data_IF_922931831283
#
_entry.id   IF_922931831283
#
_cell.length_a   1.000
_cell.length_b   1.000
_cell.length_c   1.000
_cell.angle_alpha   90.00
_cell.angle_beta   90.00
_cell.angle_gamma   90.00
#
_symmetry.space_group_name_H-M   'P 1'
#
loop_
_entity.id
_entity.type
_entity.pdbx_description
1 polymer ?
#
# COMPACT_ATOMS: atom_id res chain seq x y z
N UNK A 1 -63.17 54.85 8.42
CA UNK A 1 -61.96 54.09 8.58
C UNK A 1 -61.30 53.34 8.34
N UNK A 2 -60.24 53.67 7.88
CA UNK A 2 -59.28 52.41 6.92
C UNK A 2 -57.91 52.36 7.25
N UNK A 3 -57.63 50.94 8.10
CA UNK A 3 -56.24 51.17 8.60
C UNK A 3 -55.41 50.02 7.43
N UNK A 4 -54.39 51.06 6.58
CA UNK A 4 -53.68 50.81 5.54
C UNK A 4 -52.50 49.55 6.71
N UNK A 5 -52.39 48.49 5.65
CA UNK A 5 -51.19 47.63 6.01
C UNK A 5 -50.23 47.60 5.33
N UNK A 6 -49.22 48.64 5.99
CA UNK A 6 -47.67 48.58 5.23
C UNK A 6 -47.19 47.22 5.19
N UNK A 7 -46.89 46.14 4.58
CA UNK A 7 -46.06 44.82 4.39
C UNK A 7 -44.68 45.34 4.49
N UNK A 8 -43.81 45.16 5.75
CA UNK A 8 -42.48 45.15 5.74
C UNK A 8 -41.91 43.83 4.90
N UNK A 9 -41.25 43.96 3.75
CA UNK A 9 -40.76 42.70 3.30
C UNK A 9 -39.02 42.67 3.47
N UNK A 10 -39.03 42.10 4.75
CA UNK A 10 -37.35 41.86 5.30
C UNK A 10 -36.79 40.86 3.95
N UNK A 11 -35.64 41.43 2.92
CA UNK A 11 -35.11 40.95 2.47
C UNK A 11 -33.90 40.01 3.40
N UNK A 12 -34.32 38.68 3.65
CA UNK A 12 -33.34 38.30 4.39
C UNK A 12 -31.89 37.94 3.22
N UNK A 13 -30.98 38.84 3.17
CA UNK A 13 -29.75 38.42 2.47
C UNK A 13 -28.85 37.21 3.64
N UNK A 14 -29.10 35.80 2.82
CA UNK A 14 -28.58 34.59 3.38
C UNK A 14 -26.75 35.15 2.94
N UNK A 15 -26.15 35.86 3.76
CA UNK A 15 -24.69 35.60 3.03
C UNK A 15 -24.18 34.16 3.16
N UNK A 16 -24.19 33.32 2.22
CA UNK A 16 -23.37 32.07 1.82
C UNK A 16 -22.02 32.50 2.42
N UNK A 17 -21.67 32.44 3.61
CA UNK A 17 -20.32 32.46 4.43
C UNK A 17 -20.06 31.13 3.96
N UNK A 18 -19.24 30.79 2.56
CA UNK A 18 -18.25 29.82 2.01
C UNK A 18 -17.21 29.24 3.20
N UNK A 19 -17.61 28.62 3.92
CA UNK A 19 -16.44 27.77 4.71
C UNK A 19 -15.54 27.26 3.88
N UNK A 20 -14.36 28.27 3.39
CA UNK A 20 -13.11 28.23 3.04
C UNK A 20 -12.71 27.28 4.10
N UNK A 21 -12.50 25.74 3.41
CA UNK A 21 -11.58 25.08 4.49
C UNK A 21 -10.56 25.31 4.92
N UNK A 22 -10.19 25.86 6.02
CA UNK A 22 -8.51 26.04 7.08
C UNK A 22 -7.69 25.35 5.99
N UNK A 23 -6.35 26.46 5.30
CA UNK A 23 -5.54 25.44 4.68
C UNK A 23 -4.91 24.64 5.83
N UNK A 24 -4.65 23.22 5.13
CA UNK A 24 -4.39 22.15 6.36
C UNK A 24 -2.40 23.12 6.52
N UNK A 25 -2.00 22.63 7.85
CA UNK A 25 -0.86 22.85 8.31
C UNK A 25 0.02 22.09 7.51
N UNK A 26 1.16 22.81 6.72
CA UNK A 26 2.08 22.84 6.32
C UNK A 26 2.99 21.61 7.29
N UNK A 27 3.64 20.36 6.66
CA UNK A 27 4.40 19.50 7.45
C UNK A 27 5.68 20.74 7.09
N UNK A 28 6.62 21.47 8.13
CA UNK A 28 7.76 20.86 7.91
C UNK A 28 8.85 19.91 8.55
N UNK A 29 10.05 19.84 7.71
CA UNK A 29 11.03 18.81 8.39
C UNK A 29 12.04 19.75 7.13
N UNK A 30 13.51 19.21 8.14
CA UNK A 30 14.69 18.87 7.30
C UNK A 30 15.29 17.64 6.67
N UNK A 31 15.76 18.06 5.86
CA UNK A 31 16.53 17.18 4.76
C UNK A 31 17.80 16.91 4.79
N UNK A 32 18.65 15.96 4.99
CA UNK A 32 19.89 15.86 5.10
C UNK A 32 20.41 14.99 4.65
N UNK A 33 21.74 14.91 4.52
CA UNK A 33 22.41 13.67 3.69
C UNK A 33 24.21 13.44 4.32
N UNK A 34 24.03 12.11 5.00
CA UNK A 34 25.11 12.00 5.93
C UNK A 34 26.38 11.64 4.69
N UNK A 35 27.75 11.40 5.23
CA UNK A 35 28.82 11.54 4.72
C UNK A 35 28.91 10.11 3.80
N UNK A 36 28.36 9.08 4.99
CA UNK A 36 27.74 7.90 4.22
C UNK A 36 27.27 7.75 3.36
N UNK A 37 25.65 8.99 2.95
CA UNK A 37 25.09 8.38 2.07
C UNK A 37 23.48 8.48 3.02
N UNK A 38 23.60 8.32 4.04
CA UNK A 38 22.36 8.37 4.45
C UNK A 38 21.53 9.21 4.67
N UNK A 39 20.41 9.44 3.95
CA UNK A 39 19.36 10.56 4.09
C UNK A 39 18.45 10.39 5.34
N UNK A 40 17.94 11.39 5.71
CA UNK A 40 18.05 11.54 7.24
C UNK A 40 17.01 12.81 6.62
N UNK A 41 15.53 12.51 7.34
CA UNK A 41 14.77 13.78 7.37
C UNK A 41 13.77 13.87 8.97
N UNK A 42 14.33 15.09 9.32
CA UNK A 42 13.57 15.42 10.54
C UNK A 42 12.14 15.66 10.45
N UNK A 43 11.28 15.68 11.55
CA UNK A 43 10.03 16.74 11.13
C UNK A 43 9.62 16.84 13.05
N UNK A 44 9.59 17.96 13.38
CA UNK A 44 8.90 18.75 14.67
C UNK A 44 7.61 18.37 15.04
N UNK A 45 7.08 17.25 15.72
CA UNK A 45 5.69 17.62 16.30
C UNK A 45 5.67 17.33 17.76
N UNK A 46 5.22 18.77 18.58
CA UNK A 46 5.57 18.66 19.66
C UNK A 46 3.85 18.53 20.51
N UNK A 47 3.34 17.95 19.70
CA UNK A 47 1.53 17.41 20.38
C UNK A 47 1.06 16.29 21.04
N UNK A 48 2.15 15.91 21.15
CA UNK A 48 2.63 14.65 21.80
C UNK A 48 3.72 14.04 22.40
N UNK A 49 4.26 13.69 23.51
CA UNK A 49 5.77 13.73 23.91
C UNK A 49 6.15 12.22 23.25
N UNK A 50 5.96 11.63 22.28
CA UNK A 50 6.66 10.66 21.97
C UNK A 50 7.20 11.11 20.53
N UNK A 51 7.95 10.00 19.70
CA UNK A 51 8.59 10.37 18.27
C UNK A 51 8.11 8.88 17.87
N UNK A 52 8.60 8.90 16.83
CA UNK A 52 8.45 7.71 15.53
C UNK A 52 9.97 7.55 14.80
N UNK A 53 10.62 6.45 14.79
CA UNK A 53 11.76 6.83 13.48
C UNK A 53 11.08 5.37 12.99
N UNK A 54 11.17 5.86 11.41
CA UNK A 54 11.11 4.80 10.19
C UNK A 54 12.63 5.24 9.46
N UNK A 55 13.09 3.16 8.98
CA UNK A 55 13.95 3.31 8.22
C UNK A 55 13.65 2.84 6.85
N UNK A 56 13.43 3.48 5.83
CA UNK A 56 12.96 2.70 4.70
C UNK A 56 14.05 2.69 3.79
N UNK A 57 14.45 1.07 3.47
CA UNK A 57 15.45 0.50 2.62
C UNK A 57 14.76 0.20 1.05
N UNK A 58 15.64 0.74 0.45
CA UNK A 58 15.05 0.44 -1.18
C UNK A 58 15.25 -0.68 -1.80
N UNK A 59 14.87 -1.79 -1.20
CA UNK A 59 14.87 -2.83 -1.65
C UNK A 59 13.35 -3.71 -1.40
N UNK A 60 12.92 -4.28 -1.68
CA UNK A 60 11.93 -5.34 -1.41
C UNK A 60 11.83 -6.57 -2.87
N UNK A 61 10.37 -6.91 -2.59
CA UNK A 61 10.66 -8.25 -3.52
C UNK A 61 11.40 -7.94 -5.08
N UNK A 62 10.95 -7.30 -5.70
CA UNK A 62 11.49 -6.78 -6.95
C UNK A 62 12.80 -7.15 -7.18
N UNK A 63 13.45 -6.49 -6.08
CA UNK A 63 15.50 -7.08 -5.90
C UNK A 63 15.38 -8.89 -6.05
N UNK A 64 14.68 -9.60 -5.77
CA UNK A 64 14.60 -10.70 -5.64
C UNK A 64 14.93 -11.94 -7.11
N UNK A 65 15.75 -12.27 -7.20
CA UNK A 65 16.25 -13.56 -8.10
C UNK A 65 15.39 -14.83 -8.31
N UNK A 66 14.80 -15.57 -9.43
CA UNK A 66 14.25 -16.31 -9.54
C UNK A 66 15.24 -17.61 -8.70
N UNK A 67 14.00 -18.38 -8.18
CA UNK A 67 14.42 -19.49 -7.40
C UNK A 67 14.72 -18.64 -5.98
N UNK A 68 14.78 -17.32 -5.14
CA UNK A 68 14.87 -17.04 -4.17
C UNK A 68 13.83 -15.62 -3.86
N UNK A 69 12.42 -16.44 -4.08
CA UNK A 69 11.28 -15.68 -4.02
C UNK A 69 10.66 -15.72 -2.51
N UNK A 70 10.46 -14.08 -1.67
CA UNK A 70 10.21 -14.41 -0.55
C UNK A 70 11.71 -13.75 0.55
N UNK A 71 12.55 -13.69 -0.14
CA UNK A 71 13.85 -13.44 0.63
C UNK A 71 14.13 -12.00 0.94
N UNK A 72 13.14 -10.50 0.72
CA UNK A 72 13.10 -9.19 1.26
C UNK A 72 11.91 -9.44 2.43
N UNK A 73 11.33 -10.31 2.27
CA UNK A 73 10.20 -10.58 3.70
C UNK A 73 11.03 -11.34 4.43
N UNK A 74 11.41 -12.76 4.62
CA UNK A 74 12.10 -13.54 5.10
C UNK A 74 13.50 -12.65 6.26
N UNK A 75 14.07 -11.45 4.84
CA UNK A 75 15.16 -10.26 5.61
C UNK A 75 14.73 -9.35 6.66
N UNK A 76 13.72 -9.09 6.28
CA UNK A 76 12.42 -8.20 7.52
C UNK A 76 12.42 -9.08 8.72
N UNK A 77 12.06 -10.45 9.00
CA UNK A 77 12.25 -10.66 10.17
C UNK A 77 13.48 -11.02 10.63
N UNK A 78 14.49 -11.37 9.79
CA UNK A 78 16.23 -11.42 10.57
C UNK A 78 16.26 -10.28 11.09
N UNK A 79 16.19 -9.19 10.86
CA UNK A 79 16.31 -7.90 11.55
C UNK A 79 16.19 -7.84 12.68
N UNK A 80 15.05 -8.51 13.06
CA UNK A 80 14.92 -8.66 14.86
C UNK A 80 15.55 -9.80 15.43
N UNK A 81 16.47 -10.32 15.08
CA UNK A 81 17.40 -11.60 15.66
C UNK A 81 18.69 -11.14 15.86
N UNK A 82 18.92 -10.45 16.27
CA UNK A 82 20.25 -10.04 16.81
C UNK A 82 21.20 -9.60 16.09
N UNK A 83 22.26 -8.63 17.05
CA UNK A 83 23.14 -7.68 16.02
C UNK A 83 24.16 -8.17 17.09
N UNK A 84 25.34 -7.14 16.32
CA UNK A 84 26.78 -7.62 17.42
C UNK A 84 26.53 -7.06 19.20
N UNK A 85 25.51 -6.15 19.24
CA UNK A 85 25.38 -5.61 20.65
C UNK A 85 24.13 -6.05 21.49
N UNK A 86 23.34 -6.45 20.04
CA UNK A 86 21.62 -6.36 20.96
C UNK A 86 21.40 -8.51 20.44
N UNK A 87 20.72 -9.07 21.88
CA UNK A 87 20.73 -10.57 21.07
C UNK A 87 19.55 -10.86 20.87
N UNK A 88 19.48 -12.03 20.48
CA UNK A 88 18.24 -12.49 18.96
C UNK A 88 16.81 -12.33 20.17
N UNK A 89 16.08 -11.02 19.66
CA UNK A 89 14.77 -11.27 20.35
C UNK A 89 14.92 -9.96 21.32
N UNK A 90 16.12 -9.51 21.94
CA UNK A 90 16.24 -8.43 22.84
C UNK A 90 15.93 -7.02 22.16
N UNK A 91 16.10 -6.50 20.97
CA UNK A 91 15.82 -5.87 19.99
C UNK A 91 13.88 -5.41 20.33
N UNK A 92 12.96 -6.05 20.36
CA UNK A 92 11.58 -5.99 20.71
C UNK A 92 11.43 -5.98 22.34
N UNK A 93 12.51 -6.43 22.96
CA UNK A 93 11.96 -5.95 24.15
C UNK A 93 12.09 -5.56 24.82
N UNK A 94 13.79 -4.45 24.67
CA UNK A 94 14.09 -3.16 24.95
C UNK A 94 12.96 -2.65 24.26
N UNK A 95 12.74 -1.97 22.94
CA UNK A 95 11.35 -1.12 22.68
C UNK A 95 10.14 -1.26 23.77
N UNK A 96 9.45 -2.16 23.88
CA UNK A 96 8.58 -2.66 24.53
C UNK A 96 8.56 -2.31 25.93
N UNK A 97 9.53 -2.61 26.78
CA UNK A 97 10.08 -2.43 27.95
C UNK A 97 9.95 -1.03 28.40
N UNK A 98 10.34 -0.06 27.21
CA UNK A 98 10.53 1.20 27.58
C UNK A 98 9.48 2.04 27.44
N UNK A 99 8.21 1.41 27.05
CA UNK A 99 6.81 1.87 26.63
C UNK A 99 6.50 2.38 25.01
N UNK A 100 7.50 1.70 24.41
CA UNK A 100 7.16 1.79 22.88
C UNK A 100 6.07 0.53 21.97
N UNK A 101 6.57 0.75 20.87
CA UNK A 101 6.15 -0.48 19.61
C UNK A 101 6.88 -0.45 18.41
N UNK A 102 6.91 -1.46 17.79
CA UNK A 102 7.59 -1.20 16.62
C UNK A 102 7.24 -2.32 15.80
N UNK A 103 7.45 -2.85 14.46
CA UNK A 103 7.02 -3.17 13.39
C UNK A 103 8.05 -3.23 12.19
N UNK A 104 8.33 -4.18 11.00
CA UNK A 104 8.55 -4.49 10.18
C UNK A 104 7.59 -4.43 8.54
N UNK A 105 7.71 -4.14 7.45
CA UNK A 105 6.82 -4.05 6.74
C UNK A 105 7.70 -4.23 5.18
N UNK A 106 7.38 -5.28 4.31
CA UNK A 106 7.82 -5.47 2.88
C UNK A 106 6.69 -5.66 1.76
N UNK A 107 7.32 -4.56 1.11
CA UNK A 107 6.39 -4.62 -0.20
C UNK A 107 7.24 -5.36 -1.62
N UNK A 108 6.49 -4.80 -2.72
CA UNK A 108 7.76 -5.11 -3.90
C UNK A 108 8.74 -3.86 -3.88
N UNK A 109 8.42 -2.89 -3.85
CA UNK A 109 9.68 -1.77 -3.89
C UNK A 109 10.45 -0.89 -2.34
N UNK A 110 10.45 -1.68 -1.54
CA UNK A 110 10.96 -1.58 -0.24
C UNK A 110 10.60 -2.33 0.58
N UNK A 111 11.80 -2.32 2.10
CA UNK A 111 11.22 -2.87 3.25
C UNK A 111 11.58 -1.73 4.22
N UNK A 112 10.24 -1.46 5.40
CA UNK A 112 10.30 -0.59 5.80
C UNK A 112 10.19 -0.86 7.46
N UNK A 113 11.47 -0.64 8.48
CA UNK A 113 11.12 -1.01 10.27
C UNK A 113 10.98 0.41 10.57
N UNK A 114 10.20 0.35 11.63
CA UNK A 114 9.55 1.90 12.28
C UNK A 114 9.67 1.34 13.87
N UNK A 115 9.76 2.13 14.93
CA UNK A 115 9.32 2.24 16.15
C UNK A 115 8.87 3.96 16.42
N UNK A 116 7.69 3.56 17.26
CA UNK A 116 7.06 4.57 18.25
C UNK A 116 7.96 4.83 19.79
N UNK A 117 8.37 5.50 19.98
CA UNK A 117 8.81 5.85 21.64
C UNK A 117 7.89 6.88 22.35
N UNK A 118 8.47 6.65 23.53
CA UNK A 118 8.26 8.15 24.33
C UNK A 118 9.62 9.24 23.87
N UNK A 119 9.33 10.21 23.92
CA UNK A 119 10.38 11.31 23.66
C UNK A 119 12.01 11.38 24.06
N UNK A 120 11.86 10.55 25.65
CA UNK A 120 13.40 10.39 26.32
C UNK A 120 13.81 9.14 25.99
N UNK A 121 13.17 8.31 24.88
CA UNK A 121 13.97 6.88 24.48
C UNK A 121 14.58 7.31 23.20
N UNK A 122 14.85 8.75 22.42
CA UNK A 122 15.43 8.70 21.07
C UNK A 122 16.72 8.04 20.58
N UNK A 123 18.06 7.92 22.28
CA UNK A 123 19.12 7.47 21.59
C UNK A 123 18.94 5.69 21.51
N UNK A 124 18.02 5.18 22.38
CA UNK A 124 17.81 4.13 22.40
C UNK A 124 17.52 3.29 20.50
N UNK A 125 16.52 3.98 20.35
CA UNK A 125 15.41 3.85 19.09
C UNK A 125 16.98 4.06 17.63
N UNK A 126 17.59 5.00 17.83
CA UNK A 126 19.02 5.14 17.09
C UNK A 126 19.81 4.01 17.07
N UNK A 127 20.02 3.90 18.23
CA UNK A 127 21.09 2.76 18.47
C UNK A 127 20.65 1.71 17.91
N UNK A 128 19.42 0.93 18.60
CA UNK A 128 19.32 -0.07 18.05
C UNK A 128 19.12 -0.69 16.17
N UNK A 129 18.66 0.70 15.82
CA UNK A 129 18.94 0.71 14.27
C UNK A 129 19.91 0.67 13.56
N UNK A 130 21.15 1.68 14.25
CA UNK A 130 22.26 1.72 13.63
C UNK A 130 22.78 0.37 14.47
N UNK A 131 22.87 -0.56 15.07
CA UNK A 131 23.54 -1.03 15.36
C UNK A 131 23.20 -2.70 14.43
N UNK A 132 21.73 -2.91 14.47
CA UNK A 132 21.22 -3.93 13.26
C UNK A 132 21.63 -3.27 11.41
N UNK A 133 21.39 -2.39 11.20
CA UNK A 133 22.52 -2.17 9.71
C UNK A 133 23.70 -2.26 9.96
N UNK A 134 24.55 -1.88 10.97
CA UNK A 134 25.96 -2.12 10.56
C UNK A 134 26.39 -3.97 10.74
N UNK A 135 25.30 -4.58 11.56
CA UNK A 135 25.94 -6.03 12.25
C UNK A 135 25.01 -6.90 12.39
N UNK A 136 24.13 -7.69 11.39
CA UNK A 136 23.32 -8.32 11.67
C UNK A 136 23.73 -9.98 12.18
N UNK A 137 23.03 -10.27 13.10
CA UNK A 137 23.58 -11.32 13.61
C UNK A 137 22.71 -13.00 12.77
N UNK A 138 23.34 -13.44 11.29
CA UNK A 138 23.44 -14.13 10.08
C UNK A 138 23.23 -15.56 10.72
N UNK A 139 23.31 -16.48 11.54
CA UNK A 139 23.14 -17.71 11.50
C UNK A 139 22.47 -18.81 11.13
N UNK A 140 22.84 -19.83 11.40
CA UNK A 140 21.70 -20.96 10.81
C UNK A 140 20.67 -20.92 11.74
N UNK A 141 20.49 -20.72 12.80
CA UNK A 141 19.88 -21.04 13.58
C UNK A 141 18.81 -20.16 13.84
N UNK A 142 19.24 -18.81 13.11
CA UNK A 142 18.12 -17.42 13.25
C UNK A 142 17.84 -17.60 11.93
N UNK A 143 18.67 -18.08 10.95
CA UNK A 143 18.44 -18.40 9.58
C UNK A 143 16.41 -19.60 9.83
N UNK A 144 17.09 -20.60 10.19
CA UNK A 144 16.14 -21.85 9.96
C UNK A 144 15.04 -21.65 11.00
N UNK A 145 14.87 -20.62 11.71
CA UNK A 145 14.01 -20.42 12.78
C UNK A 145 12.69 -19.30 12.03
N UNK A 146 13.56 -18.21 11.27
CA UNK A 146 12.79 -17.23 9.87
C UNK A 146 12.14 -18.01 9.46
N UNK A 147 12.65 -19.48 8.71
CA UNK A 147 12.32 -19.89 7.49
C UNK A 147 11.16 -20.16 7.88
N UNK A 148 11.25 -20.95 9.34
CA UNK A 148 9.89 -21.89 9.61
C UNK A 148 8.68 -20.75 10.31
N UNK A 149 8.95 -19.59 10.60
CA UNK A 149 8.26 -18.63 11.27
C UNK A 149 7.42 -18.42 9.66
N UNK A 150 7.81 -17.48 8.34
CA UNK A 150 8.00 -17.03 7.10
C UNK A 150 6.64 -18.18 6.65
N UNK A 151 7.19 -19.42 6.50
CA UNK A 151 6.60 -20.23 6.32
C UNK A 151 4.90 -20.32 6.92
N UNK A 152 5.17 -20.69 7.68
CA UNK A 152 3.57 -20.58 9.09
C UNK A 152 2.98 -19.40 8.59
N UNK A 153 3.86 -17.76 8.52
CA UNK A 153 2.65 -17.05 8.13
C UNK A 153 1.71 -16.99 7.05
N UNK A 154 2.97 -17.48 5.92
CA UNK A 154 2.34 -18.01 4.46
C UNK A 154 1.18 -18.99 4.22
N UNK A 155 1.23 -20.36 5.29
CA UNK A 155 -0.06 -20.84 5.74
C UNK A 155 -1.01 -20.13 6.61
N UNK A 156 -0.90 -19.47 7.40
CA UNK A 156 -1.88 -18.81 7.97
C UNK A 156 -2.30 -16.98 7.11
N UNK A 157 -1.85 -16.65 6.32
CA UNK A 157 -2.07 -15.70 5.46
C UNK A 157 -2.48 -15.75 4.22
N UNK A 158 -1.93 -16.81 3.87
CA UNK A 158 -2.28 -17.56 2.43
C UNK A 158 -2.95 -18.56 2.35
N UNK A 159 -2.24 -19.52 2.34
CA UNK A 159 -2.85 -21.18 2.08
C UNK A 159 -3.93 -21.53 2.86
N UNK A 160 -4.44 -20.93 4.35
CA UNK A 160 -5.29 -21.06 5.06
C UNK A 160 -6.63 -20.04 4.67
N UNK A 161 -6.42 -19.49 3.96
CA UNK A 161 -7.11 -18.01 3.91
C UNK A 161 -8.46 -17.80 2.86
N UNK A 162 -9.41 -17.83 2.73
CA UNK A 162 -9.99 -18.04 1.52
C UNK A 162 -10.02 -16.86 0.77
N UNK A 163 -9.44 -16.95 -0.48
CA UNK A 163 -9.30 -16.20 -1.23
C UNK A 163 -7.62 -15.70 -1.41
N UNK A 164 -6.69 -16.46 -0.59
CA UNK A 164 -5.65 -16.29 -0.10
C UNK A 164 -4.96 -16.33 -1.64
N UNK A 165 -4.81 -17.77 -2.27
CA UNK A 165 -3.89 -17.58 -3.45
C UNK A 165 -4.13 -16.75 -4.83
N UNK A 166 -6.11 -15.97 -4.38
CA UNK A 166 -5.82 -15.04 -5.57
C UNK A 166 -5.16 -13.96 -5.92
N UNK A 167 -4.29 -13.24 -5.33
CA UNK A 167 -3.79 -12.43 -5.04
C UNK A 167 -2.33 -13.14 -5.75
N UNK A 168 -1.89 -13.84 -5.49
CA UNK A 168 -0.65 -14.62 -6.02
C UNK A 168 -1.11 -14.90 -7.91
N UNK A 169 -1.87 -15.36 -7.93
CA UNK A 169 -2.59 -15.86 -9.29
C UNK A 169 -2.66 -14.64 -10.13
N UNK A 170 -3.36 -14.04 -9.56
CA UNK A 170 -3.64 -12.67 -10.24
C UNK A 170 -2.19 -11.51 -10.51
N UNK A 171 -1.32 -11.42 -9.63
CA UNK A 171 -0.10 -11.34 -9.92
C UNK A 171 0.49 -12.13 -11.66
N UNK A 172 0.80 -13.35 -11.03
CA UNK A 172 1.27 -14.33 -11.79
C UNK A 172 0.95 -14.22 -13.25
N UNK A 173 -0.66 -14.01 -13.55
CA UNK A 173 -1.32 -13.87 -14.74
C UNK A 173 -1.23 -12.35 -15.06
N UNK A 174 -1.07 -11.52 -14.30
CA UNK A 174 -1.01 -10.09 -14.72
C UNK A 174 0.33 -9.32 -15.11
N UNK A 175 1.11 -9.61 -14.55
CA UNK A 175 2.61 -9.38 -14.70
C UNK A 175 3.23 -10.27 -15.91
N UNK A 176 4.18 -9.83 -16.83
CA UNK A 176 5.23 -10.55 -17.43
C UNK A 176 6.53 -10.01 -16.79
N UNK A 177 6.83 -9.30 -16.16
CA UNK A 177 8.15 -8.76 -15.46
C UNK A 177 8.13 -9.46 -13.92
N UNK A 178 9.39 -10.14 -14.15
CA UNK A 178 9.53 -11.25 -12.94
C UNK A 178 9.37 -10.63 -11.73
N UNK A 179 9.96 -9.38 -11.85
CA UNK A 179 10.13 -8.41 -10.50
C UNK A 179 9.08 -8.20 -9.89
N UNK A 180 8.03 -8.53 -10.65
CA UNK A 180 7.01 -7.78 -9.81
C UNK A 180 5.06 -8.83 -10.07
N UNK A 181 6.13 -10.15 -10.68
CA UNK A 181 5.21 -11.46 -11.32
C UNK A 181 4.75 -12.27 -9.84
N UNK A 182 5.75 -12.23 -9.03
CA UNK A 182 5.78 -12.89 -7.86
C UNK A 182 4.91 -12.27 -6.56
N UNK A 183 4.61 -13.39 -5.56
CA UNK A 183 4.11 -12.91 -3.87
C UNK A 183 5.53 -12.18 -3.33
N UNK A 184 5.34 -11.34 -2.41
CA UNK A 184 6.17 -11.30 -1.58
C UNK A 184 6.64 -12.04 -0.57
N UNK A 185 5.65 -12.54 -0.04
CA UNK A 185 5.66 -13.53 0.70
C UNK A 185 6.62 -14.90 0.63
N UNK A 186 6.75 -14.60 -0.83
CA UNK A 186 7.55 -15.94 -1.64
C UNK A 186 6.82 -17.72 -1.60
N UNK A 187 8.15 -18.47 -2.40
CA UNK A 187 7.41 -19.82 -2.54
C UNK A 187 8.00 -20.24 -1.06
N UNK A 188 6.63 -21.70 -0.93
CA UNK A 188 7.68 -22.92 0.52
C UNK A 188 9.08 -23.61 -0.24
N UNK A 189 9.14 -23.51 -1.61
CA UNK A 189 10.02 -24.35 -2.16
C UNK A 189 11.40 -23.48 -2.21
N UNK A 190 10.89 -22.22 -2.41
CA UNK A 190 12.18 -20.71 -2.35
C UNK A 190 13.18 -20.52 -0.97
N UNK A 191 11.75 -20.33 0.00
CA UNK A 191 12.05 -20.38 1.08
C UNK A 191 13.31 -21.66 2.13
N UNK A 192 12.69 -22.80 1.96
CA UNK A 192 13.35 -24.00 1.79
C UNK A 192 14.79 -24.12 1.29
N UNK A 193 15.31 -23.26 0.17
CA UNK A 193 16.14 -23.23 -0.07
C UNK A 193 17.09 -21.89 0.22
N UNK A 194 16.75 -21.27 0.99
CA UNK A 194 17.34 -20.61 1.17
C UNK A 194 19.01 -20.63 2.27
N UNK A 195 20.03 -20.44 2.06
CA UNK A 195 20.95 -20.26 2.78
C UNK A 195 21.61 -18.78 3.65
N UNK A 196 22.53 -19.77 4.61
CA UNK A 196 23.59 -18.02 5.46
C UNK A 196 23.98 -17.37 4.49
N UNK A 197 24.45 -17.90 3.44
CA UNK A 197 25.03 -17.08 2.27
C UNK A 197 24.76 -16.23 1.53
N UNK A 198 22.89 -16.43 0.88
CA UNK A 198 22.58 -15.87 0.06
C UNK A 198 21.61 -14.69 1.08
N UNK A 199 21.92 -14.77 2.14
CA UNK A 199 21.31 -14.06 2.88
C UNK A 199 22.07 -13.04 3.48
N UNK A 200 23.29 -13.64 3.70
CA UNK A 200 24.63 -12.41 4.15
C UNK A 200 24.90 -11.71 3.05
N UNK A 201 24.79 -12.62 1.69
CA UNK A 201 25.30 -11.58 0.73
C UNK A 201 23.98 -10.62 0.20
N UNK A 202 22.57 -10.64 0.89
CA UNK A 202 21.62 -9.89 0.15
C UNK A 202 21.52 -9.05 1.50
N UNK A 203 22.08 -9.00 2.93
CA UNK A 203 22.47 -7.90 3.41
C UNK A 203 23.31 -6.77 3.22
N UNK A 204 24.73 -7.15 2.57
CA UNK A 204 25.69 -6.49 2.42
C UNK A 204 25.11 -5.74 0.74
N UNK A 205 24.40 -6.43 -0.04
CA UNK A 205 24.00 -5.59 -1.15
C UNK A 205 23.25 -4.70 -0.59
N UNK A 206 21.96 -4.72 0.48
CA UNK A 206 20.81 -3.99 0.09
C UNK A 206 20.70 -3.19 1.61
N UNK A 207 21.33 -3.75 2.48
CA UNK A 207 21.05 -3.31 4.01
C UNK A 207 22.54 -1.85 4.47
N UNK A 208 22.16 -1.30 3.55
CA UNK A 208 23.26 -0.01 4.04
C UNK A 208 22.83 1.60 3.81
N UNK A 209 23.71 2.28 4.63
CA UNK A 209 23.39 3.59 4.90
C UNK A 209 22.35 4.45 3.09
N UNK A 210 23.97 4.28 2.48
CA UNK A 210 23.49 4.84 1.32
C UNK A 210 22.53 4.32 0.32
N UNK A 211 21.46 2.94 0.94
CA UNK A 211 20.61 2.64 0.62
C UNK A 211 19.35 3.00 1.39
N UNK A 212 19.41 3.64 2.22
CA UNK A 212 18.35 3.84 2.98
C UNK A 212 17.65 5.20 3.27
N UNK A 213 16.63 5.35 3.58
CA UNK A 213 16.12 6.99 4.31
C UNK A 213 15.88 6.38 5.40
N UNK A 214 16.27 7.52 6.30
CA UNK A 214 15.74 7.40 7.66
C UNK A 214 15.08 8.76 8.39
N UNK A 215 14.28 8.89 8.93
CA UNK A 215 12.49 9.60 9.20
C UNK A 215 12.70 10.00 10.60
N UNK A 216 12.67 11.11 11.03
CA UNK A 216 12.05 10.77 12.46
C UNK A 216 11.48 12.16 12.52
N UNK A 217 10.31 11.73 13.59
CA UNK A 217 9.46 12.33 13.51
C UNK A 217 8.57 12.99 14.95
N UNK A 218 8.64 13.62 15.32
CA UNK A 218 7.65 13.93 16.95
C UNK A 218 8.20 14.87 17.93
N UNK A 219 8.38 14.50 19.13
CA UNK A 219 8.82 15.38 20.22
C UNK A 219 10.07 15.57 19.92
N UNK A 220 10.76 16.05 19.40
CA UNK A 220 12.41 15.66 19.10
C UNK A 220 12.67 17.36 18.52
N UNK A 221 14.25 17.94 18.97
CA UNK A 221 14.75 18.94 18.61
C UNK A 221 15.60 18.40 17.17
N UNK A 222 15.91 19.23 16.25
CA UNK A 222 16.33 18.48 15.10
C UNK A 222 17.51 18.75 14.66
N UNK A 223 18.27 19.66 15.48
CA UNK A 223 19.67 19.94 15.54
C UNK A 223 20.01 18.87 16.57
N UNK A 224 19.85 18.45 17.18
CA UNK A 224 19.60 17.49 18.66
C UNK A 224 19.99 16.42 17.61
N UNK A 225 18.81 15.93 17.24
CA UNK A 225 18.29 14.58 16.56
C UNK A 225 19.51 14.67 15.29
N UNK A 226 19.69 15.06 14.52
CA UNK A 226 20.70 15.11 13.68
C UNK A 226 21.94 14.76 14.06
N UNK A 227 22.56 15.62 15.44
CA UNK A 227 23.47 15.42 15.88
C UNK A 227 24.23 13.80 16.33
N UNK A 228 22.81 13.29 17.13
CA UNK A 228 22.74 11.73 17.40
C UNK A 228 22.66 11.39 16.76
N UNK A 229 22.11 11.63 15.50
CA UNK A 229 21.97 10.39 14.06
C UNK A 229 23.34 10.10 13.48
N UNK A 230 24.01 11.36 13.51
CA UNK A 230 25.77 11.06 13.00
C UNK A 230 26.35 10.47 14.09
N UNK A 231 25.96 10.58 15.06
CA UNK A 231 26.85 9.84 16.45
C UNK A 231 26.95 8.83 16.02
N UNK A 232 25.43 7.79 15.93
CA UNK A 232 24.94 6.68 15.39
C UNK A 232 25.23 6.24 14.00
N UNK A 233 24.92 6.35 13.22
CA UNK A 233 25.54 6.43 11.99
C UNK A 233 26.13 6.53 11.09
N UNK A 234 27.12 7.58 11.41
CA UNK A 234 27.88 8.04 10.16
C UNK A 234 29.20 6.87 9.89
N UNK A 235 29.03 6.47 11.18
CA UNK A 235 30.47 5.59 11.52
C UNK A 235 30.28 4.02 10.54
N UNK A 236 29.73 3.63 9.96
CA UNK A 236 28.59 2.90 9.05
C UNK A 236 29.41 3.19 7.56
N UNK A 237 29.33 2.43 6.74
CA UNK A 237 30.35 2.45 5.60
C UNK A 237 28.99 2.23 4.69
N UNK A 238 29.23 3.38 3.87
CA UNK A 238 28.37 2.88 2.45
C UNK A 238 28.80 1.48 1.69
N UNK A 239 27.98 0.98 0.88
CA UNK A 239 28.22 -0.09 -0.21
C UNK A 239 28.00 0.40 -1.63
N UNK A 240 28.72 -0.39 -2.36
CA UNK A 240 28.40 0.26 -3.52
C UNK A 240 26.92 -0.23 -4.20
N UNK A 241 26.59 0.71 -5.06
CA UNK A 241 24.92 0.97 -4.88
C UNK A 241 24.66 -0.70 -5.82
N UNK A 242 23.24 -0.73 -5.07
CA UNK A 242 22.81 -2.06 -5.69
C UNK A 242 22.47 -2.59 -7.45
N UNK A 243 22.42 -3.72 -7.85
CA UNK A 243 22.25 -3.82 -9.13
C UNK A 243 21.07 -2.81 -9.80
N UNK A 244 20.78 -2.25 -10.38
CA UNK A 244 19.38 -1.81 -10.95
C UNK A 244 18.39 -3.18 -11.75
N UNK A 245 17.49 -2.82 -11.38
CA UNK A 245 16.32 -3.62 -11.29
C UNK A 245 15.38 -3.46 -12.56
N UNK A 246 15.56 -4.06 -13.62
CA UNK A 246 14.44 -3.84 -15.00
C UNK A 246 13.19 -4.06 -14.50
N UNK A 247 12.35 -2.86 -14.58
CA UNK A 247 10.85 -2.39 -14.22
C UNK A 247 9.96 -2.72 -15.04
N UNK A 248 10.58 -2.59 -16.62
CA UNK A 248 9.42 -2.61 -17.92
C UNK A 248 8.89 -3.47 -17.72
N UNK A 249 7.77 -3.24 -18.09
CA UNK A 249 6.53 -3.85 -17.94
C UNK A 249 6.14 -4.12 -19.51
N UNK A 250 6.18 -5.16 -20.43
CA UNK A 250 5.35 -5.07 -22.42
C UNK A 250 3.78 -4.60 -21.96
N UNK A 251 3.54 -4.14 -22.84
CA UNK A 251 2.23 -4.00 -23.05
C UNK A 251 1.23 -4.99 -23.11
N UNK A 252 0.14 -5.08 -22.47
CA UNK A 252 -0.71 -6.72 -22.43
C UNK A 252 -1.32 -6.11 -24.29
N UNK A 253 -1.66 -6.93 -24.52
CA UNK A 253 -2.19 -6.83 -26.42
C UNK A 253 -3.84 -8.00 -26.37
N UNK A 254 -4.17 -8.72 -25.04
CA UNK A 254 -5.22 -9.59 -24.85
C UNK A 254 -5.53 -9.74 -23.86
N UNK A 255 -6.65 -9.75 -23.47
CA UNK A 255 -7.12 -10.20 -22.10
C UNK A 255 -6.83 -11.70 -21.43
N UNK A 256 -6.38 -11.50 -20.65
CA UNK A 256 -5.92 -12.68 -19.50
C UNK A 256 -7.22 -13.27 -18.41
N UNK A 257 -7.25 -14.38 -18.47
CA UNK A 257 -7.94 -14.34 -17.62
C UNK A 257 -7.66 -16.52 -17.04
N UNK A 258 -8.30 -16.29 -15.90
CA UNK A 258 -8.65 -18.05 -15.84
C UNK A 258 -9.58 -17.94 -14.16
N UNK A 259 -9.82 -18.95 -14.12
CA UNK A 259 -10.62 -19.35 -13.20
C UNK A 259 -10.09 -20.62 -12.05
N UNK A 260 -9.60 -20.52 -11.02
CA UNK A 260 -9.67 -20.97 -9.75
C UNK A 260 -10.37 -21.89 -8.85
N UNK A 261 -10.38 -23.10 -8.23
CA UNK A 261 -10.66 -23.54 -7.18
C UNK A 261 -10.31 -22.97 -5.76
N UNK A 262 -11.35 -22.27 -5.15
CA UNK A 262 -11.16 -22.47 -3.45
C UNK A 262 -11.67 -23.30 -2.62
N UNK A 263 -11.64 -24.09 -1.67
CA UNK A 263 -11.96 -25.03 -1.12
C UNK A 263 -12.39 -24.64 0.47
N UNK A 264 -12.06 -22.97 0.67
CA UNK A 264 -12.37 -22.08 1.82
C UNK A 264 -13.09 -21.15 1.23
N UNK A 265 -13.75 -20.63 -0.09
CA UNK A 265 -13.87 -19.86 -0.17
C UNK A 265 -16.01 -20.46 -0.56
N UNK A 266 -16.61 -19.54 0.06
CA UNK A 266 -18.03 -19.73 0.31
C UNK A 266 -19.32 -18.93 -0.67
N UNK A 267 -18.23 -17.88 -1.47
CA UNK A 267 -19.13 -17.33 -2.41
C UNK A 267 -17.85 -17.04 -3.92
N UNK A 268 -18.31 -16.74 -5.16
CA UNK A 268 -17.27 -16.53 -6.28
C UNK A 268 -17.00 -15.04 -5.96
N UNK A 269 -15.76 -15.12 -6.26
CA UNK A 269 -14.85 -13.57 -6.31
C UNK A 269 -14.62 -13.45 -7.62
N UNK A 270 -14.67 -12.33 -7.94
CA UNK A 270 -13.86 -11.79 -9.33
C UNK A 270 -12.89 -10.70 -9.11
N UNK A 271 -11.77 -10.83 -9.56
CA UNK A 271 -11.00 -10.01 -9.47
C UNK A 271 -10.21 -9.59 -10.82
N UNK A 272 -10.62 -8.03 -11.57
CA UNK A 272 -10.02 -7.25 -12.77
C UNK A 272 -9.46 -6.30 -12.33
N UNK A 273 -8.17 -6.45 -12.95
CA UNK A 273 -6.74 -6.30 -12.71
C UNK A 273 -6.70 -5.57 -14.02
N UNK A 274 -6.55 -3.97 -14.52
CA UNK A 274 -5.70 -2.85 -15.53
C UNK A 274 -4.03 -2.46 -15.51
N UNK A 275 -3.22 -2.81 -16.08
CA UNK A 275 -1.98 -2.13 -15.92
C UNK A 275 -2.76 -0.71 -16.27
N UNK A 276 -1.39 -0.03 -15.23
CA UNK A 276 -0.99 1.11 -15.26
C UNK A 276 0.19 1.07 -15.19
N UNK A 277 0.29 2.96 -14.89
CA UNK A 277 1.74 3.23 -14.81
C UNK A 277 1.88 3.24 -13.12
N UNK A 278 3.61 3.45 -13.19
CA UNK A 278 3.78 3.70 -12.07
C UNK A 278 3.22 4.95 -11.07
N UNK A 279 3.14 5.18 -9.48
CA UNK A 279 2.80 5.87 -9.10
C UNK A 279 3.94 7.17 -9.11
N UNK A 280 4.34 7.39 -9.78
CA UNK A 280 5.39 8.74 -10.11
C UNK A 280 4.43 9.18 -11.31
N UNK A 281 3.83 8.45 -12.66
CA UNK A 281 3.14 9.39 -13.31
C UNK A 281 1.91 10.17 -13.18
N UNK A 282 2.11 10.93 -14.35
CA UNK A 282 0.99 12.17 -13.95
C UNK A 282 -0.48 11.95 -13.93
N UNK A 283 -0.26 10.52 -13.99
CA UNK A 283 -1.95 9.57 -14.24
C UNK A 283 -2.57 9.13 -12.82
N UNK A 284 -1.66 9.03 -12.08
CA UNK A 284 -2.03 8.43 -10.51
C UNK A 284 -2.62 9.23 -9.82
N UNK A 285 -3.10 10.02 -10.03
CA UNK A 285 -3.89 10.56 -9.08
C UNK A 285 -5.18 10.86 -9.66
N UNK A 286 -5.23 10.95 -10.94
CA UNK A 286 -6.78 10.93 -12.19
C UNK A 286 -6.98 9.31 -11.96
N UNK A 287 -6.22 8.34 -11.53
CA UNK A 287 -7.12 6.81 -11.70
C UNK A 287 -6.96 6.71 -9.96
N UNK A 288 -6.39 7.72 -8.93
CA UNK A 288 -7.18 7.47 -7.63
C UNK A 288 -8.46 8.20 -7.35
N UNK A 289 -8.83 9.21 -8.19
CA UNK A 289 -10.15 9.64 -8.03
C UNK A 289 -11.24 9.24 -8.69
N UNK A 290 -10.77 8.46 -9.95
CA UNK A 290 -11.50 7.20 -10.62
C UNK A 290 -12.13 5.90 -9.81
N UNK A 291 -11.15 5.73 -9.15
CA UNK A 291 -11.75 4.82 -8.29
C UNK A 291 -12.15 5.15 -7.06
N UNK A 292 -12.35 6.44 -6.32
CA UNK A 292 -13.22 6.82 -6.01
C UNK A 292 -14.67 7.23 -6.73
N UNK A 293 -14.99 7.56 -7.31
CA UNK A 293 -15.88 7.98 -8.36
C UNK A 293 -16.80 6.65 -8.41
N UNK A 294 -16.16 5.23 -8.89
CA UNK A 294 -16.29 4.27 -9.07
C UNK A 294 -16.99 3.16 -7.76
N UNK A 295 -16.03 3.46 -6.65
CA UNK A 295 -16.46 2.39 -5.88
C UNK A 295 -16.74 3.52 -4.32
N UNK A 296 -16.11 4.72 -3.58
CA UNK A 296 -16.13 5.07 -2.90
C UNK A 296 -17.73 6.00 -2.09
N UNK A 297 -17.89 5.00 -1.32
CA UNK A 297 -19.14 4.92 -0.33
C UNK A 297 -20.16 4.73 -1.23
N UNK A 298 -21.73 5.17 -0.44
CA UNK A 298 -22.53 4.77 -0.73
C UNK A 298 -23.35 5.44 -2.15
N UNK A 299 -23.16 6.77 -2.42
CA UNK A 299 -23.41 7.07 -3.09
C UNK A 299 -22.22 6.51 -4.71
N UNK A 300 -21.62 6.06 -4.76
CA UNK A 300 -20.47 5.67 -5.94
C UNK A 300 -21.48 4.97 -6.76
N UNK A 301 -20.79 4.54 -8.14
CA UNK A 301 -21.84 4.69 -9.42
C UNK A 301 -21.78 2.88 -9.02
N UNK A 302 -20.48 2.03 -8.76
CA UNK A 302 -20.97 0.84 -8.46
C UNK A 302 -21.78 -0.29 -6.64
N UNK A 303 -21.81 1.12 -5.74
CA UNK A 303 -22.78 1.11 -5.17
C UNK A 303 -24.31 0.78 -5.83
N UNK A 304 -24.43 1.93 -6.22
CA UNK A 304 -25.96 2.90 -6.77
C UNK A 304 -26.61 1.49 -7.86
N UNK A 305 -25.67 1.06 -8.65
CA UNK A 305 -26.34 0.41 -9.75
C UNK A 305 -26.05 -1.44 -9.50
N UNK A 306 -24.94 -1.95 -9.07
CA UNK A 306 -24.57 -3.26 -8.50
C UNK A 306 -25.27 -3.60 -7.16
N UNK A 307 -24.96 -2.98 -6.28
CA UNK A 307 -25.38 -3.73 -5.08
C UNK A 307 -26.44 -3.06 -4.26
N UNK A 308 -26.87 -1.76 -5.05
CA UNK A 308 -28.58 -1.13 -4.32
C UNK A 308 -29.37 -1.88 -5.58
N UNK A 309 -28.70 -1.47 -6.53
CA UNK A 309 -30.61 -1.77 -7.55
C UNK A 309 -30.83 -2.97 -8.51
N UNK A 310 -29.06 -3.80 -8.49
CA UNK A 310 -29.04 -4.98 -9.32
C UNK A 310 -28.89 -6.01 -8.50
N UNK A 311 -28.26 -5.41 -6.76
CA UNK A 311 -27.46 -6.92 -6.28
C UNK A 311 -27.50 -7.68 -6.62
N UNK A 312 -26.80 -7.49 -7.15
CA UNK A 312 -25.48 -8.88 -7.89
C UNK A 312 -24.20 -9.29 -6.79
N UNK A 313 -23.69 -8.44 -6.28
CA UNK A 313 -23.04 -8.37 -5.15
C UNK A 313 -23.07 -7.28 -3.63
N UNK A 314 -22.46 -8.16 -2.61
CA UNK A 314 -22.67 -7.58 -1.38
C UNK A 314 -21.64 -5.52 -1.54
N UNK A 315 -21.05 -6.08 -1.87
CA UNK A 315 -19.89 -5.16 -2.00
C UNK A 315 -19.22 -5.11 -3.47
N UNK A 316 -18.47 -3.90 -3.65
CA UNK A 316 -17.97 -3.77 -5.45
C UNK A 316 -17.06 -2.76 -5.22
N UNK A 317 -15.05 -2.87 -4.93
CA UNK A 317 -14.01 -1.90 -4.80
C UNK A 317 -13.64 -1.94 -6.10
N UNK A 318 -12.64 -0.85 -6.19
CA UNK A 318 -11.85 -0.05 -7.10
C UNK A 318 -10.80 0.39 -7.32
N UNK A 319 -9.68 0.06 -6.75
CA UNK A 319 -8.07 0.84 -6.12
C UNK A 319 -7.40 0.96 -7.06
N UNK A 320 -6.38 1.50 -7.21
CA UNK A 320 -5.24 1.71 -7.40
C UNK A 320 -3.67 1.30 -6.69
N UNK A 321 -3.53 0.68 -7.36
CA UNK A 321 -2.09 -0.16 -6.24
C UNK A 321 -1.08 1.17 -5.93
N UNK A 322 0.17 1.03 -5.19
CA UNK A 322 1.25 1.90 -5.70
C UNK A 322 2.74 1.42 -5.03
N UNK A 323 3.41 1.69 -6.36
CA UNK A 323 4.39 1.18 -7.10
C UNK A 323 5.12 1.78 -7.94
N UNK A 324 6.85 1.35 -7.35
CA UNK A 324 7.60 2.22 -8.13
C UNK A 324 7.98 1.99 -9.65
N UNK A 325 7.12 0.57 -10.63
CA UNK A 325 7.15 0.22 -11.19
C UNK A 325 5.46 -0.09 -12.23
N UNK A 326 5.64 -1.14 -12.82
CA UNK A 326 4.01 -1.10 -13.34
C UNK A 326 3.36 -1.41 -12.10
N UNK A 327 2.36 -1.15 -12.08
CA UNK A 327 1.31 -0.78 -11.30
C UNK A 327 -0.27 -1.51 -11.95
N UNK A 328 -0.89 -1.90 -11.41
CA UNK A 328 -2.20 -2.36 -11.43
C UNK A 328 -3.30 -1.05 -10.79
N UNK A 329 -4.33 -1.26 -11.54
CA UNK A 329 -6.04 -0.70 -11.35
C UNK A 329 -7.05 -1.94 -10.82
N UNK A 330 -7.44 -2.10 -9.86
CA UNK A 330 -7.97 -3.27 -9.64
C UNK A 330 -9.55 -3.02 -9.00
N UNK A 331 -10.59 -3.73 -9.50
CA UNK A 331 -12.01 -4.09 -9.50
C UNK A 331 -11.95 -5.25 -8.91
N UNK A 332 -12.56 -5.53 -7.32
CA UNK A 332 -12.71 -6.44 -7.02
C UNK A 332 -14.20 -6.50 -6.68
N UNK A 333 -14.71 -7.87 -6.96
CA UNK A 333 -16.47 -8.17 -5.99
C UNK A 333 -16.59 -9.42 -6.14
N UNK A 334 -17.53 -9.37 -4.83
CA UNK A 334 -18.16 -10.86 -4.61
C UNK A 334 -19.72 -11.10 -4.67
N UNK A 335 -19.78 -11.86 -5.73
CA UNK A 335 -21.13 -12.57 -6.20
C UNK A 335 -22.04 -12.93 -4.84
N UNK A 336 -23.61 -12.21 -4.78
CA UNK A 336 -24.31 -12.52 -4.12
C UNK A 336 -25.07 -14.14 -4.57
N UNK A 337 -25.68 -14.90 -3.57
CA UNK A 337 -25.87 -16.20 -3.93
C UNK A 337 -27.33 -15.81 -4.62
N UNK A 338 -27.33 -16.75 -5.44
CA UNK A 338 -28.00 -17.43 -6.60
C UNK A 338 -27.81 -16.22 -7.89
N UNK A 339 -26.58 -15.59 -7.89
CA UNK A 339 -26.12 -14.64 -8.54
C UNK A 339 -25.19 -14.99 -9.70
N UNK A 340 -24.65 -14.43 -10.96
CA UNK A 340 -23.81 -14.99 -11.73
C UNK A 340 -22.80 -14.19 -11.96
N UNK A 341 -21.45 -15.13 -12.00
CA UNK A 341 -20.56 -14.30 -11.74
C UNK A 341 -20.53 -13.06 -13.38
N UNK A 342 -20.95 -13.91 -14.54
CA UNK A 342 -20.99 -12.86 -15.38
C UNK A 342 -22.17 -11.64 -15.65
N UNK A 343 -22.48 -11.57 -15.09
CA UNK A 343 -23.65 -10.67 -14.99
C UNK A 343 -22.94 -9.43 -13.93
N UNK A 344 -22.37 -10.10 -12.71
CA UNK A 344 -21.30 -9.24 -11.96
C UNK A 344 -20.00 -8.67 -12.81
N UNK A 345 -19.81 -9.22 -13.58
CA UNK A 345 -18.70 -8.74 -14.70
C UNK A 345 -19.14 -7.75 -15.35
N UNK A 346 -19.99 -8.16 -16.73
CA UNK A 346 -20.67 -7.40 -17.57
C UNK A 346 -21.60 -6.05 -16.67
N UNK A 347 -22.06 -5.90 -15.23
CA UNK A 347 -22.39 -4.67 -14.74
C UNK A 347 -21.43 -4.09 -14.63
N UNK A 348 -20.05 -4.39 -13.78
CA UNK A 348 -18.35 -3.61 -13.84
C UNK A 348 -18.47 -2.70 -14.98
N UNK A 349 -18.63 -3.98 -15.98
CA UNK A 349 -17.91 -2.95 -17.55
C UNK A 349 -18.86 -2.14 -17.52
N UNK A 350 -20.01 -2.06 -17.34
CA UNK A 350 -21.15 -1.14 -17.84
C UNK A 350 -20.93 -0.01 -17.55
N UNK A 351 -20.68 0.37 -16.10
CA UNK A 351 -20.15 1.49 -14.85
C UNK A 351 -18.91 1.85 -15.88
N UNK A 352 -18.31 1.11 -16.12
CA UNK A 352 -16.65 1.58 -16.44
C UNK A 352 -16.83 2.36 -17.85
N UNK A 353 -17.55 2.05 -18.79
CA UNK A 353 -17.96 2.12 -19.92
C UNK A 353 -19.15 3.79 -19.59
N UNK A 354 -19.92 3.50 -18.86
CA UNK A 354 -20.64 4.86 -18.22
C UNK A 354 -19.77 6.01 -18.06
N UNK A 355 -18.50 5.88 -17.39
CA UNK A 355 -17.46 6.67 -17.32
C UNK A 355 -16.85 7.38 -18.18
N UNK A 356 -16.50 6.46 -19.38
CA UNK A 356 -15.75 6.80 -20.52
C UNK A 356 -16.62 7.52 -21.35
N UNK A 357 -17.89 7.36 -21.17
CA UNK A 357 -18.52 7.75 -22.46
C UNK A 357 -19.53 9.45 -22.25
N UNK A 358 -19.93 8.88 -20.92
CA UNK A 358 -20.89 10.01 -20.40
C UNK A 358 -20.08 10.74 -19.16
N UNK A 359 -20.48 12.08 -19.18
CA UNK A 359 -20.82 12.99 -18.03
C UNK A 359 -20.07 12.47 -16.81
N UNK A 360 -19.35 12.87 -16.10
CA UNK A 360 -19.19 12.65 -14.49
C UNK A 360 -20.11 14.30 -13.82
N UNK A 361 -20.70 13.86 -13.14
CA UNK A 361 -21.52 15.07 -12.50
C UNK A 361 -20.12 16.09 -11.38
N UNK A 362 -20.79 17.64 -11.56
CA UNK A 362 -19.78 18.15 -10.68
C UNK A 362 -19.67 17.36 -9.07
N UNK A 363 -21.05 17.17 -8.72
CA UNK A 363 -21.24 16.52 -7.45
C UNK A 363 -20.23 15.23 -7.07
N UNK A 364 -20.00 14.46 -7.95
CA UNK A 364 -19.29 13.39 -8.18
C UNK A 364 -18.00 13.62 -7.56
N UNK A 365 -17.67 14.65 -8.94
CA UNK A 365 -16.28 15.05 -8.65
C UNK A 365 -15.68 15.50 -7.64
N UNK A 366 -16.67 16.27 -6.88
CA UNK A 366 -16.37 17.12 -5.84
C UNK A 366 -16.28 16.53 -4.99
N UNK A 367 -17.25 15.67 -4.37
CA UNK A 367 -16.93 14.19 -3.63
C UNK A 367 -15.85 13.41 -3.52
N UNK A 368 -15.49 12.99 -4.95
CA UNK A 368 -14.23 12.11 -4.93
C UNK A 368 -12.68 12.87 -4.76
N UNK A 369 -12.66 14.23 -5.40
CA UNK A 369 -11.47 15.27 -4.48
C UNK A 369 -11.64 15.10 -2.81
N UNK A 370 -12.67 15.63 -2.78
CA UNK A 370 -12.79 15.53 -0.95
C UNK A 370 -12.65 14.66 -0.50
N UNK A 371 -13.41 13.22 -0.58
CA UNK A 371 -12.66 11.63 -0.27
C UNK A 371 -11.24 11.22 -0.51
N UNK A 372 -10.74 11.67 -1.35
CA UNK A 372 -9.44 11.41 -1.74
C UNK A 372 -8.26 12.30 -0.46
N UNK A 373 -8.97 13.72 -0.54
CA UNK A 373 -8.13 14.53 0.05
C UNK A 373 -8.39 14.53 1.78
N UNK A 374 -9.33 13.75 1.99
CA UNK A 374 -9.69 13.47 3.63
C UNK A 374 -8.95 12.34 3.84
N UNK A 375 -9.02 11.52 3.15
CA UNK A 375 -7.87 9.73 3.41
C UNK A 375 -6.26 10.75 3.33
N UNK A 376 -5.95 11.31 2.54
CA UNK A 376 -4.82 12.06 2.92
C UNK A 376 -4.37 12.34 4.06
N UNK A 377 -5.18 13.51 4.31
CA UNK A 377 -4.85 13.93 5.69
C UNK A 377 -5.27 13.17 6.89
N UNK A 378 -6.39 12.52 6.86
CA UNK A 378 -6.48 11.37 7.96
C UNK A 378 -4.92 10.50 7.84
N UNK A 379 -4.27 9.99 6.79
CA UNK A 379 -3.31 9.25 6.90
C UNK A 379 -1.56 9.77 7.47
N UNK A 380 -2.04 11.14 7.29
CA UNK A 380 -0.93 11.67 8.18
C UNK A 380 -1.54 12.36 10.08
N UNK A 381 -2.06 11.33 10.41
CA UNK A 381 -2.30 11.88 11.98
C UNK A 381 -1.41 11.65 12.65
N UNK A 382 -0.76 10.98 12.94
CA UNK A 382 0.75 10.48 13.50
C UNK A 382 1.93 10.25 13.14
N UNK A 383 2.87 10.50 14.38
CA UNK A 383 4.32 10.85 13.88
C UNK A 383 4.84 9.95 13.15
N UNK A 384 4.09 8.30 12.75
CA UNK A 384 4.29 7.44 12.59
C UNK A 384 4.09 7.53 10.85
N UNK A 385 2.81 7.74 11.12
CA UNK A 385 2.54 7.95 9.36
C UNK A 385 2.98 8.98 8.71
N UNK A 386 3.50 10.39 9.47
CA UNK A 386 4.57 11.43 8.72
C UNK A 386 5.73 10.87 8.24
N UNK A 387 6.58 9.75 9.65
CA UNK A 387 7.65 9.28 8.98
C UNK A 387 7.77 8.18 7.99
N UNK A 388 6.53 7.29 8.01
CA UNK A 388 6.88 6.71 6.54
C UNK A 388 6.62 7.37 5.65
N UNK A 389 5.60 8.34 5.39
CA UNK A 389 5.40 8.96 4.06
C UNK A 389 6.56 9.87 3.73
N UNK A 390 7.02 10.90 4.65
CA UNK A 390 8.47 11.19 4.55
C UNK A 390 9.63 10.44 3.59
N UNK A 391 9.86 9.40 4.22
CA UNK A 391 10.94 7.99 3.61
C UNK A 391 10.13 7.61 2.60
N UNK A 392 9.20 7.24 2.41
CA UNK A 392 8.52 6.75 1.12
C UNK A 392 8.64 8.06 0.03
N UNK A 393 8.23 8.91 0.41
CA UNK A 393 8.05 9.65 -0.92
C UNK A 393 10.06 10.36 -1.04
N UNK A 394 10.32 10.44 -0.32
CA UNK A 394 12.01 10.76 -0.51
C UNK A 394 12.76 9.43 -1.29
N UNK A 395 12.21 8.42 -0.95
CA UNK A 395 12.67 7.29 -1.14
C UNK A 395 12.23 6.65 -2.75
N UNK A 396 11.16 6.67 -3.48
CA UNK A 396 10.16 6.65 -4.53
C UNK A 396 10.87 7.76 -5.65
N UNK A 397 10.00 9.14 -4.65
CA UNK A 397 10.17 9.98 -5.78
C UNK A 397 11.36 11.07 -5.60
N UNK A 398 12.18 11.34 -4.70
CA UNK A 398 12.95 11.87 -4.46
C UNK A 398 12.94 13.51 -4.11
N UNK A 399 11.37 13.08 -3.46
CA UNK A 399 10.10 14.36 -3.00
C UNK A 399 10.26 14.18 -1.84
N UNK A 400 10.25 14.74 -0.99
CA UNK A 400 10.31 14.93 0.53
C UNK A 400 8.64 15.66 0.86
N UNK A 401 8.37 16.87 -0.29
CA UNK A 401 7.60 17.62 0.18
C UNK A 401 6.34 17.76 -0.94
N UNK A 402 6.11 15.87 -1.23
CA UNK A 402 5.05 15.98 -1.38
C UNK A 402 4.17 15.55 -0.62
N UNK A 403 4.66 15.43 0.58
CA UNK A 403 3.70 15.23 1.66
C UNK A 403 3.00 16.91 1.89
N UNK A 404 2.96 17.77 1.19
CA UNK A 404 2.55 18.97 1.16
C UNK A 404 1.70 19.38 -0.01
N UNK A 405 2.13 18.40 -0.93
CA UNK A 405 1.50 19.23 -2.40
C UNK A 405 0.74 18.24 -2.47
N UNK A 406 0.28 16.83 -2.40
CA UNK A 406 -0.17 15.70 -2.77
C UNK A 406 -1.76 16.32 -2.96
N UNK A 407 -2.20 16.65 -1.54
CA UNK A 407 -3.56 16.93 -1.86
C UNK A 407 -4.33 18.22 -2.58
N UNK A 408 -3.02 19.23 -2.74
CA UNK A 408 -3.42 20.20 -4.09
C UNK A 408 -3.51 19.71 -5.56
N UNK A 409 -2.38 18.83 -5.75
CA UNK A 409 -2.55 17.83 -7.02
C UNK A 409 -3.59 16.73 -7.29
N UNK A 410 -4.42 16.45 -6.54
CA UNK A 410 -5.82 15.16 -6.56
C UNK A 410 -6.35 16.69 -6.35
N UNK A 411 -6.82 17.38 -5.94
CA UNK A 411 -8.14 19.49 -6.09
C UNK A 411 -7.78 19.89 -7.69
N UNK A 412 -6.89 19.11 -8.24
CA UNK A 412 -6.86 19.40 -9.99
C UNK A 412 -7.29 18.79 -10.93
N UNK A 413 -7.72 17.62 -10.43
CA UNK A 413 -7.93 16.33 -11.43
C UNK A 413 -9.38 17.05 -11.73
N UNK A 414 -9.21 16.82 -13.35
CA UNK A 414 -10.41 17.06 -13.83
C UNK A 414 -11.78 15.88 -14.10
N UNK A 415 -12.97 16.02 -14.47
CA UNK A 415 -13.58 15.04 -15.14
C UNK A 415 -12.99 14.68 -16.39
N UNK A 416 -12.47 15.42 -17.47
CA UNK A 416 -11.55 15.17 -18.88
C UNK A 416 -10.59 14.60 -18.05
N UNK A 417 -9.71 14.21 -17.50
CA UNK A 417 -8.66 13.76 -17.08
C UNK A 417 -9.14 12.32 -16.30
N UNK A 418 -9.99 11.82 -15.63
CA UNK A 418 -10.55 10.94 -14.89
C UNK A 418 -11.40 10.01 -16.22
N UNK A 419 -11.93 10.50 -17.09
CA UNK A 419 -12.20 10.09 -18.29
C UNK A 419 -11.21 9.53 -19.34
N UNK A 420 -10.00 10.37 -19.57
CA UNK A 420 -8.67 10.54 -20.16
C UNK A 420 -8.39 8.82 -19.52
N UNK A 421 -8.35 8.45 -18.57
CA UNK A 421 -7.16 7.67 -17.80
C UNK A 421 -8.11 6.21 -17.89
N UNK A 422 -9.24 6.38 -17.52
CA UNK A 422 -10.60 5.25 -17.49
C UNK A 422 -10.60 5.07 -19.64
N UNK A 423 -10.09 5.86 -20.39
CA UNK A 423 -10.52 4.92 -21.88
C UNK A 423 -9.07 4.65 -21.80
N UNK A 424 -8.08 5.38 -21.72
CA UNK A 424 -6.43 4.64 -21.35
C UNK A 424 -6.15 3.35 -21.28
N UNK A 425 -6.66 3.13 -19.81
CA UNK A 425 -6.02 1.82 -19.13
C UNK A 425 -7.21 0.67 -19.04
N UNK A 426 -8.22 1.52 -18.87
CA UNK A 426 -9.69 0.19 -18.30
C UNK A 426 -9.94 -0.55 -19.61
N UNK A 427 -9.03 -0.97 -20.76
CA UNK A 427 -9.32 -1.17 -21.87
C UNK A 427 -9.46 -3.05 -21.41
N UNK A 428 -9.89 -3.58 -22.54
CA UNK A 428 -10.07 -4.75 -22.55
C UNK A 428 -9.05 -5.82 -22.91
N UNK A 429 -8.26 -5.07 -23.75
CA UNK A 429 -6.69 -6.10 -24.05
C UNK A 429 -6.11 -5.75 -23.21
N UNK A 430 -6.01 -4.57 -22.11
CA UNK A 430 -4.75 -4.63 -20.93
C UNK A 430 -5.41 -5.35 -19.32
N UNK A 431 -6.91 -5.71 -19.61
CA UNK A 431 -7.11 -6.43 -18.04
C UNK A 431 -6.67 -8.11 -17.78
N UNK A 432 -7.22 -8.07 -16.96
CA UNK A 432 -6.54 -9.81 -16.40
C UNK A 432 -7.94 -9.73 -15.70
N UNK A 433 -8.57 -11.16 -15.71
CA UNK A 433 -9.28 -11.67 -14.81
C UNK A 433 -9.22 -12.84 -14.11
N UNK A 434 -9.21 -12.88 -12.78
CA UNK A 434 -9.18 -14.11 -12.08
C UNK A 434 -10.79 -14.30 -11.44
N UNK A 435 -11.35 -15.91 -11.29
CA UNK A 435 -12.44 -15.84 -10.77
C UNK A 435 -11.76 -17.17 -9.85
N UNK A 436 -12.44 -17.12 -8.71
CA UNK A 436 -12.31 -17.64 -7.55
C UNK A 436 -13.71 -18.25 -7.54
N UNK A 437 -13.70 -19.60 -7.51
CA UNK A 437 -15.26 -20.32 -7.04
C UNK A 437 -14.81 -21.21 -6.35
N UNK A 438 -16.05 -21.23 -5.49
CA UNK A 438 -15.80 -22.47 -3.82
C UNK A 438 -15.53 -23.78 -4.66
N UNK A 439 -14.83 -24.45 -4.19
CA UNK A 439 -14.68 -26.04 -4.46
C UNK A 439 -16.00 -26.69 -4.17
N UNK A 440 -16.53 -27.57 -5.07
CA UNK A 440 -17.31 -28.11 -4.52
C UNK A 440 -17.17 -29.52 -3.62
N UNK A 441 -17.94 -29.37 -2.74
CA UNK A 441 -17.71 -30.65 -1.81
C UNK A 441 -17.91 -31.66 -2.69
N UNK A 442 -16.76 -32.43 -2.27
CA UNK A 442 -16.72 -33.85 -2.66
C UNK A 442 -17.91 -34.33 -1.96
N UNK A 443 -18.83 -34.50 -2.39
CA UNK A 443 -19.92 -35.96 -1.99
C UNK A 443 -21.09 -35.24 -1.26
N UNK A 444 -22.04 -34.21 -2.12
CA UNK A 444 -23.40 -33.70 -1.75
C UNK A 444 -23.93 -35.19 -3.23
N UNK A 445 -24.97 -36.07 -2.27
CA UNK A 445 -25.64 -36.48 -2.93
C UNK A 445 -26.35 -36.11 -3.60
N UNK A 446 -26.54 -35.83 -5.30
CA UNK A 446 -27.47 -35.74 -6.18
C UNK A 446 -28.71 -35.79 -5.67
N UNK A 447 -29.70 -34.22 -5.44
CA UNK A 447 -31.02 -34.32 -5.25
C UNK A 447 -31.61 -35.07 -6.35
N UNK A 448 -32.20 -36.65 -5.96
CA UNK A 448 -33.19 -37.40 -7.07
C UNK A 448 -34.37 -36.67 -7.47
N UNK A 449 -34.58 -36.40 -8.43
CA UNK A 449 -35.38 -35.85 -9.41
C UNK A 449 -37.03 -36.50 -8.30
N UNK A 450 -37.57 -35.51 -7.32
CA UNK A 450 -39.06 -36.16 -7.35
C UNK A 450 -39.80 -36.34 -8.17
N UNK A 451 -39.87 -37.82 -8.43
CA UNK A 451 -40.79 -38.57 -8.91
C UNK A 451 -42.32 -37.99 -8.58
N UNK A 452 -42.92 -37.39 -9.54
CA UNK A 452 -44.37 -37.21 -9.36
C UNK A 452 -45.29 -38.31 -8.98
N UNK A 453 -46.20 -38.27 -8.26
CA UNK A 453 -47.69 -39.13 -8.19
C UNK A 453 -48.69 -37.91 -7.77
#
# INVERSE_FOLDING_TARGET
MGVSLRRLAALGMVAALGLAAAPVKKITFTDNKLKNGLRVIISEDHSSPVFAVAVNYNVGSRDERTGRTGFAHLFEHMMFKGSANVGAGEHPHLIFANGGSMNGTTNKDRTLYYEILPANQLDLALFLEADRMRSLDITKANLDNQINAVQEERRLGVDNQPYGRTFEVRDELAFDNPAYKHSVIGSMADLSAATVDDVSSFFKTYYAPNNAVLSVVGDVDSKVTLEKVRKYFESIPSQPAPPPVDIKEPPQTAERRTTIEDSLARLTRIDMVYKTPPSSAPDDDALRVLATVLSSGRSSRFYETIVRQKELAPTVSAFGGESRGPNLFSVVGTVNPGKGAADLEAAIDAEIERVKAGPIADWEMEKARNNARSQLVNSLGSALDRAVTLGEDALFYNNPDRINTRADSIAKVTAADVQRVAKQYLVKTGRTVVITVPKAAAGAPGAAPKGGR
#
